data_IF_915779569765
#
_entry.id   IF_915779569765
#
_cell.length_a   1.000
_cell.length_b   1.000
_cell.length_c   1.000
_cell.angle_alpha   90.00
_cell.angle_beta   90.00
_cell.angle_gamma   90.00
#
_symmetry.space_group_name_H-M   'P 1'
#
loop_
_entity.id
_entity.type
_entity.pdbx_description
1 polymer ?
#
# COMPACT_ATOMS: atom_id res chain seq x y z
N UNK A 1 -24.07 -44.34 -10.29
CA UNK A 1 -24.39 -42.90 -10.24
C UNK A 1 -23.12 -41.96 -8.95
N UNK A 2 -23.43 -42.53 -8.04
CA UNK A 2 -22.69 -41.73 -6.70
C UNK A 2 -21.45 -41.43 -7.08
N UNK A 3 -20.43 -42.28 -7.21
CA UNK A 3 -19.39 -42.33 -7.89
C UNK A 3 -18.75 -41.02 -8.93
N UNK A 4 -19.62 -40.96 -10.01
CA UNK A 4 -19.74 -39.70 -10.96
C UNK A 4 -19.73 -38.59 -10.15
N UNK A 5 -20.26 -38.21 -9.12
CA UNK A 5 -20.84 -37.09 -8.49
C UNK A 5 -19.40 -36.96 -7.43
N UNK A 6 -18.91 -37.77 -6.88
CA UNK A 6 -17.76 -37.64 -5.84
C UNK A 6 -16.32 -37.22 -6.72
N UNK A 7 -16.48 -37.81 -8.19
CA UNK A 7 -15.25 -37.18 -8.80
C UNK A 7 -15.30 -35.69 -9.20
N UNK A 8 -16.37 -35.45 -9.51
CA UNK A 8 -16.55 -34.05 -10.09
C UNK A 8 -16.87 -33.42 -8.61
N UNK A 9 -17.34 -33.40 -7.77
CA UNK A 9 -17.11 -32.75 -6.61
C UNK A 9 -15.37 -32.82 -6.28
N UNK A 10 -14.67 -33.56 -6.11
CA UNK A 10 -13.45 -33.49 -6.41
C UNK A 10 -12.30 -32.71 -6.80
N UNK A 11 -12.99 -32.88 -8.21
CA UNK A 11 -12.41 -32.00 -9.39
C UNK A 11 -12.74 -30.15 -9.33
N UNK A 12 -13.69 -30.16 -8.46
CA UNK A 12 -14.16 -28.73 -8.27
C UNK A 12 -13.90 -28.04 -7.01
N UNK A 13 -13.49 -28.85 -6.17
CA UNK A 13 -12.62 -28.79 -5.01
C UNK A 13 -11.13 -28.17 -5.65
N UNK A 14 -10.73 -29.23 -6.20
CA UNK A 14 -9.12 -28.95 -6.84
C UNK A 14 -9.11 -27.80 -7.29
N UNK A 15 -9.94 -27.21 -8.47
CA UNK A 15 -10.14 -26.28 -9.34
C UNK A 15 -10.12 -25.12 -8.28
N UNK A 16 -10.96 -25.06 -7.17
CA UNK A 16 -11.26 -24.19 -6.15
C UNK A 16 -10.17 -23.71 -5.40
N UNK A 17 -9.33 -25.07 -5.48
CA UNK A 17 -7.78 -24.92 -4.76
C UNK A 17 -6.88 -24.39 -5.37
N UNK A 18 -6.51 -24.62 -6.52
CA UNK A 18 -5.85 -23.78 -7.60
C UNK A 18 -5.85 -22.81 -8.25
N UNK A 19 -7.37 -21.94 -8.22
CA UNK A 19 -7.69 -20.86 -8.19
C UNK A 19 -8.05 -19.81 -7.62
N UNK A 20 -7.90 -20.42 -6.50
CA UNK A 20 -7.46 -19.60 -5.32
C UNK A 20 -5.96 -19.18 -5.10
N UNK A 21 -5.03 -20.44 -5.13
CA UNK A 21 -3.80 -20.12 -5.07
C UNK A 21 -3.25 -19.46 -6.51
N UNK A 22 -3.92 -18.96 -7.47
CA UNK A 22 -3.35 -18.07 -8.97
C UNK A 22 -3.69 -16.68 -8.51
N UNK A 23 -4.69 -16.56 -7.82
CA UNK A 23 -5.40 -15.08 -7.65
C UNK A 23 -4.19 -14.42 -6.65
N UNK A 24 -4.36 -15.65 -5.49
CA UNK A 24 -3.26 -15.26 -4.25
C UNK A 24 -1.61 -14.20 -4.75
N UNK A 25 -1.25 -15.29 -5.54
CA UNK A 25 -0.05 -15.39 -6.08
C UNK A 25 0.61 -14.15 -7.10
N UNK A 26 -0.57 -13.81 -8.05
CA UNK A 26 -0.41 -12.30 -8.85
C UNK A 26 -0.40 -11.31 -8.14
N UNK A 27 -1.61 -11.04 -6.77
CA UNK A 27 -0.81 -9.97 -5.98
C UNK A 27 0.04 -9.62 -5.25
N UNK A 28 0.35 -11.10 -4.78
CA UNK A 28 1.56 -11.02 -4.01
C UNK A 28 2.76 -10.29 -4.39
N UNK A 29 2.96 -10.37 -5.73
CA UNK A 29 4.61 -10.11 -6.17
C UNK A 29 3.96 -8.71 -6.68
N UNK A 30 3.09 -7.76 -7.31
CA UNK A 30 2.97 -6.80 -7.30
C UNK A 30 3.45 -6.00 -6.10
N UNK A 31 3.02 -5.87 -4.96
CA UNK A 31 2.77 -5.23 -3.62
C UNK A 31 4.01 -5.48 -2.91
N UNK A 32 4.80 -6.30 -3.28
CA UNK A 32 6.47 -6.24 -2.42
C UNK A 32 7.46 -5.75 -3.05
N UNK A 33 7.32 -4.58 -3.76
CA UNK A 33 8.36 -4.03 -4.71
C UNK A 33 8.31 -2.40 -3.85
N UNK A 34 8.06 -2.03 -3.39
CA UNK A 34 7.46 -0.59 -3.42
C UNK A 34 7.86 0.02 -2.07
N UNK A 35 7.72 -0.99 -1.22
CA UNK A 35 7.81 -0.44 0.37
C UNK A 35 9.51 0.05 0.59
N UNK A 36 10.47 -0.52 -0.47
CA UNK A 36 11.77 -0.75 0.19
C UNK A 36 12.48 0.79 -0.30
N UNK A 37 11.89 1.52 -0.89
CA UNK A 37 12.88 2.83 -1.52
C UNK A 37 12.21 4.08 -1.27
N UNK A 38 11.81 4.65 0.34
CA UNK A 38 11.41 5.58 0.83
C UNK A 38 12.20 6.67 1.45
N UNK A 39 12.70 5.34 2.14
CA UNK A 39 13.29 5.59 3.69
C UNK A 39 14.91 6.09 3.87
N UNK A 40 15.67 6.23 2.79
CA UNK A 40 17.31 6.25 2.80
C UNK A 40 18.05 7.29 1.26
N UNK A 41 16.77 8.60 1.04
CA UNK A 41 17.68 9.38 0.47
C UNK A 41 17.27 10.62 0.52
N UNK A 42 17.14 11.15 2.32
CA UNK A 42 16.76 12.56 2.73
C UNK A 42 18.17 12.79 3.69
N UNK A 43 19.28 12.20 3.59
CA UNK A 43 20.52 12.85 4.03
C UNK A 43 21.31 13.07 2.55
N UNK A 44 22.40 13.81 2.16
CA UNK A 44 22.83 14.45 1.58
C UNK A 44 23.31 14.61 -0.36
N UNK A 45 22.06 15.85 -0.65
CA UNK A 45 22.96 16.24 -1.72
C UNK A 45 21.67 17.19 -1.50
N UNK A 46 21.98 18.07 -0.67
CA UNK A 46 21.49 19.80 -0.99
C UNK A 46 22.61 20.80 -0.86
N UNK A 47 23.35 20.89 -0.04
CA UNK A 47 24.11 22.18 -0.03
C UNK A 47 25.40 22.69 -1.29
N UNK A 48 25.82 21.79 -1.78
CA UNK A 48 27.22 21.90 -2.57
C UNK A 48 27.85 22.35 -4.30
N UNK A 49 26.78 20.99 -4.80
CA UNK A 49 26.62 20.72 -6.26
C UNK A 49 25.79 21.53 -7.14
N UNK A 50 24.32 21.43 -6.30
CA UNK A 50 22.87 22.18 -7.45
C UNK A 50 23.00 23.72 -7.34
N UNK A 51 23.67 24.42 -6.40
CA UNK A 51 23.55 26.04 -6.39
C UNK A 51 24.83 25.85 -8.14
N UNK A 52 26.02 25.36 -8.66
CA UNK A 52 26.43 25.93 -9.34
C UNK A 52 26.51 25.40 -10.64
N UNK A 53 25.08 24.46 -10.91
CA UNK A 53 24.50 23.68 -12.74
C UNK A 53 23.23 23.80 -12.79
N UNK A 54 22.56 24.80 -12.33
CA UNK A 54 21.16 25.06 -12.18
C UNK A 54 21.16 26.39 -13.40
N UNK A 55 22.54 26.67 -13.10
CA UNK A 55 22.32 28.43 -14.27
C UNK A 55 22.27 28.11 -15.65
N UNK A 56 22.22 26.93 -16.33
CA UNK A 56 22.22 26.42 -17.75
C UNK A 56 21.05 26.74 -18.36
N UNK A 57 19.91 27.10 -17.48
CA UNK A 57 18.61 27.78 -17.66
C UNK A 57 17.92 28.97 -16.64
N UNK A 58 18.57 29.51 -16.11
CA UNK A 58 18.34 30.47 -15.18
C UNK A 58 17.77 31.41 -15.39
N UNK A 59 16.11 31.92 -15.07
CA UNK A 59 15.27 32.87 -15.23
C UNK A 59 14.02 32.41 -15.46
N UNK A 60 12.76 33.28 -15.64
CA UNK A 60 11.35 33.43 -15.40
C UNK A 60 11.17 31.76 -16.03
N UNK A 61 11.61 31.72 -17.08
CA UNK A 61 11.23 30.10 -18.31
C UNK A 61 11.64 29.40 -17.18
N UNK A 62 12.47 28.81 -16.62
CA UNK A 62 13.09 27.66 -15.56
C UNK A 62 12.24 27.77 -14.42
N UNK A 63 11.62 28.95 -14.06
CA UNK A 63 10.68 28.65 -12.68
C UNK A 63 9.04 27.99 -13.49
N UNK A 64 8.90 28.31 -14.94
CA UNK A 64 7.78 27.70 -15.16
C UNK A 64 7.64 26.71 -15.50
N UNK A 65 8.79 25.85 -16.46
CA UNK A 65 8.82 24.62 -16.32
C UNK A 65 9.24 23.74 -14.65
N UNK A 66 9.41 24.32 -14.00
CA UNK A 66 9.39 23.53 -12.77
C UNK A 66 7.99 23.50 -11.75
N UNK A 67 7.09 24.55 -12.06
CA UNK A 67 6.05 24.86 -12.01
C UNK A 67 5.06 23.59 -12.34
N UNK A 68 4.95 23.83 -13.83
CA UNK A 68 4.43 22.22 -14.34
C UNK A 68 4.94 21.20 -14.30
N UNK A 69 6.19 20.96 -14.31
CA UNK A 69 6.84 19.90 -13.72
C UNK A 69 6.19 19.12 -12.55
N UNK A 70 6.15 20.48 -11.35
CA UNK A 70 5.44 19.61 -9.96
C UNK A 70 3.85 19.65 -10.18
N UNK A 71 3.43 20.29 -10.95
CA UNK A 71 2.36 20.33 -10.88
C UNK A 71 1.85 18.69 -11.69
N UNK A 72 2.31 18.39 -13.19
CA UNK A 72 2.17 17.36 -13.71
C UNK A 72 2.37 16.51 -12.65
N UNK A 73 3.87 16.16 -11.94
CA UNK A 73 3.98 15.17 -10.83
C UNK A 73 3.04 15.04 -10.06
N UNK A 74 2.85 15.81 -9.13
CA UNK A 74 1.91 15.52 -8.01
C UNK A 74 0.07 15.34 -8.37
N UNK A 75 -0.41 15.57 -9.71
CA UNK A 75 -1.75 15.20 -10.49
C UNK A 75 -1.29 13.57 -10.87
N UNK A 76 -0.24 13.42 -12.05
CA UNK A 76 -0.08 11.67 -11.74
C UNK A 76 -0.05 11.18 -10.48
N UNK A 77 0.36 11.50 -9.85
CA UNK A 77 0.49 10.68 -8.77
C UNK A 77 -0.48 10.64 -7.56
N UNK A 78 -1.07 11.63 -7.48
CA UNK A 78 -2.52 11.44 -7.00
C UNK A 78 -3.51 10.37 -7.68
N UNK A 79 -3.63 10.65 -8.94
CA UNK A 79 -4.51 9.56 -10.12
C UNK A 79 -3.85 8.44 -9.87
N UNK A 80 -2.63 8.03 -10.00
CA UNK A 80 -1.96 6.46 -9.85
C UNK A 80 -2.36 5.95 -8.48
N UNK A 81 -2.59 6.87 -7.01
CA UNK A 81 -3.25 6.35 -5.96
C UNK A 81 -4.38 6.39 -5.87
N UNK A 82 -5.19 6.89 -6.81
CA UNK A 82 -7.05 6.87 -6.16
C UNK A 82 -6.95 5.48 -7.33
N UNK A 83 -6.60 5.37 -8.40
CA UNK A 83 -7.01 3.84 -9.23
C UNK A 83 -6.71 2.95 -8.95
N UNK A 84 -5.65 3.34 -8.04
CA UNK A 84 -5.02 1.86 -7.74
C UNK A 84 -6.37 1.37 -6.42
N UNK A 85 -7.04 2.05 -5.66
CA UNK A 85 -7.80 1.87 -4.48
C UNK A 85 -9.40 1.50 -4.97
N UNK A 86 -9.65 2.38 -5.92
CA UNK A 86 -10.80 1.83 -6.54
C UNK A 86 -11.63 0.25 -7.31
N UNK A 87 -10.72 -0.08 -7.50
CA UNK A 87 -11.36 -1.51 -7.74
C UNK A 87 -11.64 -2.52 -6.59
N UNK A 88 -10.83 -1.93 -5.72
CA UNK A 88 -11.00 -2.60 -4.09
C UNK A 88 -11.76 -2.09 -2.91
N UNK A 89 -12.83 -0.12 -3.27
CA UNK A 89 -13.00 0.64 -1.75
C UNK A 89 -14.30 1.62 -2.99
N UNK A 90 -15.51 1.37 -3.26
CA UNK A 90 -16.53 1.65 -3.80
C UNK A 90 -16.40 3.06 -3.21
N UNK A 91 -16.38 3.36 -1.82
CA UNK A 91 -15.80 4.79 -0.87
C UNK A 91 -14.74 5.59 -1.59
N UNK A 92 -14.09 5.33 -2.77
CA UNK A 92 -12.71 6.04 -3.38
C UNK A 92 -13.62 6.95 -4.77
N UNK A 93 -15.26 6.28 -4.52
CA UNK A 93 -15.75 7.17 -5.86
C UNK A 93 -15.93 8.76 -5.83
N UNK A 94 -16.21 9.18 -4.38
CA UNK A 94 -16.65 10.73 -4.20
C UNK A 94 -15.04 11.48 -4.56
N UNK A 95 -14.24 11.04 -3.84
CA UNK A 95 -12.59 11.05 -4.29
C UNK A 95 -12.04 11.20 -5.16
N UNK A 96 -12.42 10.50 -6.33
CA UNK A 96 -12.32 10.34 -7.75
C UNK A 96 -12.80 11.64 -8.54
N UNK A 97 -14.46 11.90 -7.96
CA UNK A 97 -15.48 12.83 -8.81
C UNK A 97 -14.76 14.11 -7.95
N UNK A 98 -13.78 14.49 -7.25
CA UNK A 98 -13.16 15.61 -6.34
C UNK A 98 -11.77 15.75 -7.50
N UNK A 99 -11.27 14.74 -7.39
CA UNK A 99 -10.01 14.83 -8.08
C UNK A 99 -10.28 15.10 -10.07
N UNK A 100 -11.58 14.61 -10.35
CA UNK A 100 -11.82 15.06 -11.93
C UNK A 100 -12.12 16.55 -11.95
N UNK A 101 -12.76 17.02 -10.79
CA UNK A 101 -12.84 18.35 -10.57
C UNK A 101 -11.61 18.80 -10.92
N UNK A 102 -10.70 19.04 -9.82
CA UNK A 102 -9.32 19.75 -9.60
C UNK A 102 -8.33 19.40 -10.65
N UNK A 103 -8.85 18.03 -11.29
CA UNK A 103 -8.05 18.10 -12.27
C UNK A 103 -8.43 18.68 -14.10
N UNK A 104 -9.52 19.23 -13.86
CA UNK A 104 -9.81 20.30 -15.61
C UNK A 104 -8.70 21.65 -14.71
N UNK A 105 -8.51 21.99 -13.21
CA UNK A 105 -8.38 23.09 -13.34
C UNK A 105 -6.98 23.26 -13.20
N UNK A 106 -6.19 21.95 -12.83
CA UNK A 106 -4.80 21.23 -12.79
C UNK A 106 -4.25 21.77 -14.75
N UNK A 107 -5.37 21.21 -15.28
CA UNK A 107 -5.10 20.94 -17.14
C UNK A 107 -5.18 22.58 -17.35
N UNK A 108 -5.92 23.52 -16.70
CA UNK A 108 -6.10 24.77 -17.09
C UNK A 108 -4.96 25.59 -16.91
N UNK A 109 -4.13 25.44 -15.71
CA UNK A 109 -2.97 25.84 -15.38
C UNK A 109 -2.04 25.15 -15.98
N UNK A 110 -2.04 24.66 -16.21
CA UNK A 110 -0.91 23.56 -17.07
C UNK A 110 -0.54 24.40 -18.50
N UNK A 111 -1.50 24.63 -19.40
CA UNK A 111 -1.40 25.30 -20.34
C UNK A 111 -1.46 26.55 -20.05
N UNK A 112 -1.92 27.52 -19.35
CA UNK A 112 -1.64 28.72 -18.91
C UNK A 112 0.01 29.23 -18.49
N UNK A 113 0.96 28.13 -17.96
CA UNK A 113 2.13 28.15 -17.49
C UNK A 113 2.71 27.84 -18.85
N UNK A 114 2.56 26.84 -19.83
CA UNK A 114 3.18 26.91 -21.23
C UNK A 114 3.15 27.85 -22.31
N UNK A 115 1.52 28.81 -22.07
CA UNK A 115 1.27 29.72 -22.86
C UNK A 115 2.49 30.57 -22.26
N UNK A 116 2.70 30.92 -21.15
CA UNK A 116 3.26 32.59 -20.54
C UNK A 116 5.00 31.67 -20.67
N UNK A 117 5.55 30.62 -20.70
CA UNK A 117 6.49 29.91 -21.11
C UNK A 117 7.12 30.82 -22.44
N UNK A 118 5.89 30.54 -23.35
CA UNK A 118 6.48 30.92 -24.71
C UNK A 118 6.64 32.43 -25.15
N UNK A 119 6.31 33.59 -23.80
CA UNK A 119 6.13 34.70 -24.06
C UNK A 119 7.14 35.70 -24.30
N UNK A 120 7.70 36.25 -25.05
CA UNK A 120 8.39 36.89 -24.71
C UNK A 120 9.46 38.13 -24.47
N UNK A 121 8.05 38.79 -23.21
CA UNK A 121 8.04 40.04 -22.28
C UNK A 121 8.49 39.03 -21.00
N UNK A 122 9.94 38.47 -20.84
CA UNK A 122 10.02 38.16 -19.53
C UNK A 122 9.75 39.33 -18.10
N UNK A 123 9.60 40.62 -18.43
CA UNK A 123 9.50 41.15 -17.16
C UNK A 123 7.87 41.28 -16.80
N UNK A 124 7.11 40.90 -17.59
CA UNK A 124 5.56 40.81 -17.22
C UNK A 124 5.38 39.55 -16.62
N UNK A 125 5.97 38.35 -17.64
CA UNK A 125 5.92 37.52 -16.77
C UNK A 125 6.36 37.25 -15.26
N UNK A 126 7.83 38.01 -15.25
CA UNK A 126 7.91 37.59 -13.89
C UNK A 126 7.54 38.32 -12.70
N UNK A 127 6.46 39.42 -13.26
CA UNK A 127 5.20 39.94 -12.18
C UNK A 127 3.97 39.46 -11.97
N UNK A 128 3.88 37.68 -12.79
CA UNK A 128 2.62 36.82 -12.75
C UNK A 128 3.48 35.75 -11.47
N UNK A 129 4.35 35.56 -11.63
CA UNK A 129 5.30 34.40 -11.52
C UNK A 129 4.89 33.96 -9.56
N UNK A 130 4.89 35.22 -8.68
CA UNK A 130 3.81 34.86 -7.48
C UNK A 130 2.44 34.44 -7.05
N UNK A 131 1.36 34.95 -7.96
CA UNK A 131 0.13 34.33 -8.63
C UNK A 131 0.20 32.92 -8.92
N UNK A 132 0.95 32.73 -9.96
CA UNK A 132 1.20 31.49 -10.23
C UNK A 132 1.48 30.03 -9.55
N UNK A 133 2.42 30.81 -8.97
CA UNK A 133 3.16 29.32 -7.49
C UNK A 133 1.94 29.43 -6.79
N UNK A 134 1.25 30.43 -6.27
CA UNK A 134 0.33 30.01 -4.75
C UNK A 134 -1.14 29.09 -5.57
N UNK A 135 -1.26 29.37 -6.97
CA UNK A 135 -2.33 28.97 -7.78
C UNK A 135 -2.05 27.61 -7.85
N UNK A 136 -0.29 27.06 -8.20
CA UNK A 136 0.21 26.09 -8.18
C UNK A 136 0.13 25.32 -7.07
N UNK A 137 0.82 25.83 -6.15
CA UNK A 137 0.71 25.24 -4.43
C UNK A 137 -0.40 24.55 -3.95
N UNK A 138 -1.58 25.81 -4.51
CA UNK A 138 -2.97 25.39 -3.91
C UNK A 138 -3.87 23.75 -4.39
N UNK A 139 -3.39 23.98 -5.82
CA UNK A 139 -3.76 22.76 -6.47
C UNK A 139 -2.96 21.33 -6.26
N UNK A 140 -1.61 21.64 -6.13
CA UNK A 140 -0.99 20.68 -5.82
C UNK A 140 -1.13 19.89 -4.65
N UNK A 141 -1.78 21.02 -3.00
CA UNK A 141 -1.70 20.69 -1.71
C UNK A 141 -2.99 19.81 -2.22
N UNK A 142 -4.20 19.97 -2.52
CA UNK A 142 -5.59 19.65 -2.39
C UNK A 142 -5.15 18.04 -3.50
N UNK A 143 -4.29 18.19 -4.10
CA UNK A 143 -4.06 17.00 -4.68
C UNK A 143 -3.43 15.71 -3.67
N UNK A 144 -2.12 16.54 -2.89
CA UNK A 144 -1.45 15.73 -1.91
C UNK A 144 -2.94 15.08 -0.70
N UNK A 145 -3.32 15.69 -0.87
CA UNK A 145 -4.54 15.79 0.72
C UNK A 145 -5.08 14.46 -0.21
N UNK A 146 -5.69 14.57 -1.34
CA UNK A 146 -6.53 12.84 -1.89
C UNK A 146 -5.40 12.44 -1.69
N UNK A 147 -4.14 12.54 -2.32
CA UNK A 147 -3.28 11.34 -2.68
C UNK A 147 -2.78 10.56 -0.65
N UNK A 148 -3.21 11.33 0.05
CA UNK A 148 -3.01 10.81 1.21
C UNK A 148 -3.69 9.97 1.56
N UNK A 149 -5.16 10.03 1.78
CA UNK A 149 -6.42 9.89 2.00
C UNK A 149 -6.92 8.74 1.15
N UNK A 150 -6.23 8.15 -0.07
CA UNK A 150 -6.37 7.10 -1.07
C UNK A 150 -5.03 6.53 -0.08
N UNK A 151 -4.21 6.46 0.31
CA UNK A 151 -2.78 5.67 0.27
C UNK A 151 -3.30 5.36 1.89
N UNK A 152 -4.09 5.86 3.16
CA UNK A 152 -4.81 5.85 4.14
C UNK A 152 -5.19 4.62 4.17
N UNK A 153 -6.34 4.66 2.84
CA UNK A 153 -7.60 4.06 3.01
C UNK A 153 -6.90 2.49 2.33
N UNK A 154 -5.81 2.29 1.32
CA UNK A 154 -5.46 1.27 0.95
C UNK A 154 -4.73 0.72 2.03
N UNK A 155 -4.26 1.35 2.78
CA UNK A 155 -3.25 0.58 4.20
C UNK A 155 -4.58 -0.16 4.81
N UNK A 156 -5.57 0.22 5.39
CA UNK A 156 -6.70 0.09 5.99
C UNK A 156 -7.39 -1.32 5.61
N UNK A 157 -7.72 -1.01 3.98
CA UNK A 157 -8.04 -2.27 3.38
C UNK A 157 -7.27 -4.01 3.95
N UNK A 158 -5.99 -3.40 3.39
CA UNK A 158 -4.82 -4.23 3.77
C UNK A 158 -4.62 -4.70 5.21
N UNK A 159 -4.51 -3.91 6.13
CA UNK A 159 -4.64 -4.35 7.30
C UNK A 159 -6.13 -4.72 7.74
N UNK A 160 -6.93 -4.42 7.55
CA UNK A 160 -8.39 -5.46 7.55
C UNK A 160 -8.47 -6.46 7.14
N UNK A 161 -7.92 -6.99 5.46
CA UNK A 161 -8.17 -8.48 4.99
C UNK A 161 -7.11 -9.12 5.87
N UNK A 162 -5.78 -8.90 6.17
CA UNK A 162 -4.60 -9.75 6.80
C UNK A 162 -5.69 -10.24 8.37
N UNK A 163 -6.50 -8.73 9.15
CA UNK A 163 -6.97 -9.51 10.42
C UNK A 163 -7.93 -10.60 9.67
N UNK A 164 -8.64 -10.50 8.63
CA UNK A 164 -9.81 -11.45 8.69
C UNK A 164 -9.47 -12.65 7.98
N UNK A 165 -8.07 -12.61 7.57
CA UNK A 165 -7.45 -13.91 7.08
C UNK A 165 -6.58 -14.81 8.38
N UNK A 166 -6.17 -14.04 9.42
CA UNK A 166 -5.65 -14.53 10.57
C UNK A 166 -6.43 -15.26 11.49
N UNK A 167 -7.68 -14.46 11.20
CA UNK A 167 -9.41 -15.05 12.16
C UNK A 167 -9.03 -16.44 11.32
N UNK A 168 -9.59 -16.61 10.18
CA UNK A 168 -9.58 -17.37 9.69
C UNK A 168 -8.74 -18.54 9.70
N UNK A 169 -7.28 -18.14 9.59
CA UNK A 169 -6.46 -19.34 10.51
C UNK A 169 -6.10 -19.57 11.56
N UNK A 170 -6.49 -18.64 12.56
CA UNK A 170 -6.47 -19.62 14.27
C UNK A 170 -8.29 -20.10 14.08
N UNK A 171 -9.21 -20.22 13.72
CA UNK A 171 -10.42 -20.86 13.65
C UNK A 171 -9.46 -22.38 12.75
N UNK A 172 -9.09 -22.22 11.81
CA UNK A 172 -8.38 -23.59 11.07
C UNK A 172 -7.37 -24.53 11.81
N UNK A 173 -6.54 -23.56 12.90
CA UNK A 173 -5.52 -24.13 13.31
C UNK A 173 -5.97 -24.88 14.79
N UNK A 174 -7.14 -23.95 15.12
CA UNK A 174 -7.81 -24.34 16.36
C UNK A 174 -8.70 -25.87 15.80
N UNK A 175 -9.38 -25.66 14.61
CA UNK A 175 -9.79 -27.43 14.51
C UNK A 175 -8.82 -28.05 14.44
N UNK A 176 -7.63 -27.66 13.89
CA UNK A 176 -6.47 -29.41 14.07
C UNK A 176 -5.75 -29.55 14.80
N UNK A 177 -6.01 -28.45 16.25
CA UNK A 177 -5.12 -29.01 17.19
C UNK A 177 -6.79 -29.89 18.53
N UNK A 178 -7.71 -29.71 18.12
CA UNK A 178 -9.05 -30.45 18.46
C UNK A 178 -9.11 -31.75 17.84
N UNK A 179 -9.00 -31.64 16.55
CA UNK A 179 -8.86 -33.15 16.66
C UNK A 179 -7.95 -34.11 17.08
N UNK A 180 -6.16 -33.35 16.92
CA UNK A 180 -5.51 -34.11 17.90
C UNK A 180 -5.87 -34.28 19.25
N UNK A 181 -6.16 -33.53 20.03
CA UNK A 181 -6.77 -33.89 21.23
C UNK A 181 -7.98 -34.69 21.54
N UNK A 182 -8.80 -34.85 20.62
CA UNK A 182 -9.47 -36.12 20.47
C UNK A 182 -9.15 -37.74 20.18
N UNK A 183 -8.19 -37.85 19.48
CA UNK A 183 -6.86 -39.01 19.17
C UNK A 183 -6.38 -39.11 20.45
N UNK A 184 -5.75 -38.33 21.06
CA UNK A 184 -5.16 -38.28 21.80
C UNK A 184 -5.48 -38.71 23.30
N UNK A 185 -7.32 -39.03 23.57
CA UNK A 185 -8.21 -39.79 24.79
C UNK A 185 -8.49 -41.10 24.06
N UNK A 186 -7.88 -42.27 23.95
CA UNK A 186 -7.76 -43.52 24.43
C UNK A 186 -7.49 -43.88 25.96
N UNK A 187 -8.16 -44.45 26.86
CA UNK A 187 -7.59 -44.55 28.38
C UNK A 187 -7.33 -43.44 29.88
N UNK A 188 -8.44 -43.74 30.26
CA UNK A 188 -9.21 -43.10 31.42
C UNK A 188 -10.16 -44.29 31.61
N UNK A 189 -10.41 -45.55 31.74
CA UNK A 189 -10.73 -46.08 32.31
C UNK A 189 -9.84 -47.19 33.34
N UNK A 190 -9.56 -46.80 34.99
CA UNK A 190 -9.75 -47.62 35.65
C UNK A 190 -8.48 -48.18 36.62
N UNK A 191 -8.10 -47.89 36.94
CA UNK A 191 -6.97 -48.31 38.48
C UNK A 191 -6.38 -47.31 39.56
N UNK A 192 -7.03 -47.95 40.76
CA UNK A 192 -6.69 -46.79 41.57
C UNK A 192 -5.73 -47.16 42.55
N UNK A 193 -5.02 -46.41 43.25
CA UNK A 193 -3.83 -46.29 44.74
C UNK A 193 -2.44 -46.26 44.00
N UNK A 194 -1.67 -45.70 43.87
CA UNK A 194 -0.25 -45.37 45.48
C UNK A 194 0.06 -44.70 45.60
N UNK A 195 0.17 -44.13 47.51
CA UNK A 195 1.25 -43.17 47.37
C UNK A 195 2.49 -43.57 47.44
N UNK A 196 3.65 -41.65 46.94
CA UNK A 196 4.91 -41.76 47.99
C UNK A 196 5.28 -40.43 47.84
N UNK A 197 5.93 -39.53 48.55
CA UNK A 197 6.78 -38.52 48.38
C UNK A 197 7.81 -38.20 48.58
N UNK A 198 8.33 -38.28 47.01
CA UNK A 198 9.94 -37.77 46.83
C UNK A 198 10.33 -36.72 46.73
N UNK A 199 11.25 -35.71 47.19
CA UNK A 199 11.17 -34.61 46.61
C UNK A 199 12.88 -34.34 45.79
N UNK A 200 13.32 -33.67 44.73
CA UNK A 200 14.19 -33.59 43.74
C UNK A 200 14.57 -32.91 42.80
N UNK A 201 14.94 -31.31 43.45
CA UNK A 201 15.15 -30.39 42.49
C UNK A 201 15.93 -30.38 41.39
N UNK A 202 16.17 -29.45 40.28
CA UNK A 202 17.30 -29.39 39.25
C UNK A 202 17.37 -29.74 37.73
N UNK A 203 17.02 -29.19 36.67
CA UNK A 203 17.79 -27.68 36.67
C UNK A 203 17.17 -27.13 35.18
N UNK A 204 17.58 -25.94 35.16
CA UNK A 204 17.99 -25.62 33.81
C UNK A 204 16.76 -25.26 32.44
N UNK A 205 16.42 -24.17 32.18
CA UNK A 205 17.02 -22.90 31.41
C UNK A 205 17.93 -23.10 30.20
N UNK A 206 17.41 -21.85 29.20
CA UNK A 206 17.84 -21.56 27.95
C UNK A 206 17.15 -22.56 26.91
N UNK A 207 16.61 -21.86 26.22
CA UNK A 207 16.37 -21.29 24.73
C UNK A 207 14.95 -20.77 24.16
N UNK A 208 14.55 -19.52 23.73
CA UNK A 208 15.77 -19.10 22.50
C UNK A 208 14.57 -19.44 21.89
N UNK A 209 13.55 -19.20 21.08
CA UNK A 209 12.80 -19.80 19.85
C UNK A 209 13.08 -18.61 19.40
N UNK A 210 14.20 -18.24 18.54
CA UNK A 210 14.12 -17.42 17.38
C UNK A 210 13.82 -18.48 16.01
N UNK A 211 12.63 -17.72 15.74
CA UNK A 211 12.04 -18.03 14.00
C UNK A 211 12.50 -17.14 13.17
N UNK A 212 12.40 -18.11 12.06
CA UNK A 212 13.12 -17.54 10.66
C UNK A 212 12.57 -16.39 10.10
#
# INVERSE_FOLDING_TARGET
>A
MQATITILALLFVAFMALGVYATVKAVGAAKRGVDRTITQARRTVEDTTLRAKSFGQTGVAGELAQLRLALRTSMRATQDALHAGVADDSSLAESVGLFRRLSAHGLELDEELKRLEREPDRATVAGLLPQLRERTERITHSADSLRWAARDRARQFADDDLDALNAQIDIEAGALRHWTVEEQRPGQAQGAASQGPGAGATRGRDAGVDWP
#
